data_IF_274694478321
#
_entry.id   IF_274694478321
#
_cell.length_a   1.000
_cell.length_b   1.000
_cell.length_c   1.000
_cell.angle_alpha   90.00
_cell.angle_beta   90.00
_cell.angle_gamma   90.00
#
_symmetry.space_group_name_H-M   'P 1'
#
loop_
_entity.id
_entity.type
_entity.pdbx_description
1 polymer ?
#
# COMPACT_ATOMS: atom_id res chain seq x y z
N UNK A 1 37.84 -37.59 -25.04
CA UNK A 1 36.64 -36.93 -25.18
C UNK A 1 36.01 -36.67 -24.19
N UNK A 2 36.81 -36.15 -23.23
CA UNK A 2 35.10 -35.96 -22.29
C UNK A 2 33.91 -35.47 -21.91
N UNK A 3 33.14 -36.22 -22.14
CA UNK A 3 31.51 -35.89 -21.74
C UNK A 3 31.53 -35.44 -20.52
N UNK A 4 30.90 -33.79 -20.53
CA UNK A 4 30.38 -33.07 -19.08
C UNK A 4 28.98 -33.39 -19.01
N UNK A 5 28.60 -33.52 -17.95
CA UNK A 5 27.04 -34.48 -17.48
C UNK A 5 26.63 -33.07 -17.11
N UNK A 6 25.04 -32.53 -17.90
CA UNK A 6 24.66 -30.97 -17.20
C UNK A 6 24.33 -31.23 -15.77
N UNK A 7 24.75 -30.00 -14.53
CA UNK A 7 24.37 -30.09 -13.32
C UNK A 7 23.15 -29.62 -13.33
N UNK A 8 22.15 -30.43 -12.48
CA UNK A 8 21.28 -30.72 -11.53
C UNK A 8 20.30 -29.33 -11.81
N UNK A 9 19.00 -29.27 -12.23
CA UNK A 9 17.92 -28.69 -11.79
C UNK A 9 17.59 -28.38 -10.33
N UNK A 10 18.28 -27.01 -9.63
CA UNK A 10 17.50 -27.33 -8.46
C UNK A 10 16.34 -26.69 -8.90
N UNK A 11 15.57 -27.69 -7.78
CA UNK A 11 13.85 -27.24 -7.71
C UNK A 11 14.05 -25.64 -6.88
N UNK A 12 12.74 -24.71 -8.11
CA UNK A 12 11.79 -23.60 -7.34
C UNK A 12 11.27 -24.28 -6.37
N UNK A 13 11.62 -23.94 -4.80
CA UNK A 13 10.78 -23.72 -3.98
C UNK A 13 9.87 -22.73 -4.23
N UNK A 14 8.23 -23.18 -3.93
CA UNK A 14 7.16 -22.64 -4.31
C UNK A 14 7.33 -22.21 -2.80
N UNK A 15 7.58 -21.03 -2.38
CA UNK A 15 7.16 -20.11 -1.12
C UNK A 15 5.90 -19.62 -1.15
N UNK A 16 4.71 -20.36 -0.52
CA UNK A 16 3.50 -19.60 -0.41
C UNK A 16 3.34 -18.56 0.12
N UNK A 17 2.79 -17.27 0.09
CA UNK A 17 2.96 -16.38 1.00
C UNK A 17 2.13 -16.58 2.08
N UNK A 18 2.55 -16.55 3.70
CA UNK A 18 2.07 -17.20 4.60
C UNK A 18 1.21 -16.03 4.57
N UNK A 19 0.06 -16.21 4.47
CA UNK A 19 -1.09 -15.67 5.18
C UNK A 19 -1.42 -15.02 6.62
N UNK A 20 -0.60 -13.74 7.06
CA UNK A 20 -0.86 -13.49 7.97
C UNK A 20 -2.08 -12.62 8.17
N UNK A 21 -2.73 -13.18 8.66
CA UNK A 21 -3.87 -13.36 9.37
C UNK A 21 -4.07 -11.87 10.21
N UNK A 22 -4.67 -10.51 9.60
CA UNK A 22 -5.16 -9.79 10.07
C UNK A 22 -5.26 -9.72 11.67
N UNK A 23 -4.35 -9.56 12.64
CA UNK A 23 -4.59 -8.91 14.00
C UNK A 23 -5.89 -8.86 14.38
N UNK A 24 -7.22 -9.22 14.85
CA UNK A 24 -8.40 -9.16 14.70
C UNK A 24 -8.17 -8.13 16.71
N UNK A 25 -8.03 -6.98 16.62
CA UNK A 25 -7.49 -6.37 17.90
C UNK A 25 -8.82 -5.93 17.65
N UNK A 26 -9.46 -6.61 19.09
CA UNK A 26 -11.25 -6.30 19.66
C UNK A 26 -10.88 -4.93 19.37
N UNK A 27 -11.71 -4.59 19.11
CA UNK A 27 -12.16 -2.83 18.79
C UNK A 27 -13.60 -3.14 20.29
N UNK A 28 -12.81 -3.59 21.85
CA UNK A 28 -13.66 -3.39 22.93
C UNK A 28 -13.64 -2.18 23.73
N UNK A 29 -14.63 -1.43 24.18
CA UNK A 29 -14.78 -0.76 25.04
C UNK A 29 -13.81 0.25 25.56
N UNK A 30 -13.69 1.40 24.35
CA UNK A 30 -13.10 2.73 25.01
C UNK A 30 -14.69 3.61 25.06
N UNK A 31 -15.45 3.39 25.93
CA UNK A 31 -16.70 4.12 26.53
C UNK A 31 -16.31 3.69 28.22
N UNK A 32 -15.89 4.46 28.61
CA UNK A 32 -15.74 4.28 29.85
C UNK A 32 -15.08 6.02 30.53
N UNK A 33 -14.56 6.51 30.08
CA UNK A 33 -13.79 8.16 30.23
C UNK A 33 -14.61 8.86 30.58
N UNK A 34 -16.11 9.37 30.03
CA UNK A 34 -16.80 10.34 30.28
C UNK A 34 -17.91 10.44 31.74
N UNK A 35 -16.60 10.03 32.81
CA UNK A 35 -17.57 10.49 33.81
C UNK A 35 -16.70 10.76 35.09
N UNK A 36 -15.63 11.09 34.80
CA UNK A 36 -14.92 11.81 36.09
C UNK A 36 -13.86 13.22 35.81
N UNK A 37 -14.63 13.99 35.08
CA UNK A 37 -14.42 15.65 34.93
C UNK A 37 -15.55 16.35 34.53
N UNK A 38 -16.60 15.42 35.46
CA UNK A 38 -18.36 16.71 35.54
C UNK A 38 -18.79 16.90 36.71
N UNK A 39 -17.52 16.70 37.97
CA UNK A 39 -17.45 16.41 39.53
C UNK A 39 -17.15 17.65 39.78
N UNK A 40 -16.35 18.86 39.35
CA UNK A 40 -15.51 19.93 39.85
C UNK A 40 -16.10 21.63 39.79
N UNK A 41 -17.25 21.58 39.32
CA UNK A 41 -18.17 22.70 39.43
C UNK A 41 -19.83 22.59 40.04
N UNK A 42 -19.76 21.86 41.04
CA UNK A 42 -20.63 21.99 42.45
C UNK A 42 -20.89 23.05 42.65
N UNK A 43 -21.66 23.91 42.21
CA UNK A 43 -21.41 25.59 42.90
C UNK A 43 -22.52 25.24 44.08
N UNK A 44 -21.50 24.95 45.16
CA UNK A 44 -21.96 25.54 46.63
C UNK A 44 -22.99 26.85 46.16
N UNK A 45 -23.85 26.65 45.93
CA UNK A 45 -25.29 27.61 46.46
C UNK A 45 -25.75 27.26 48.00
N UNK A 46 -24.40 28.22 48.81
CA UNK A 46 -24.73 28.49 50.01
C UNK A 46 -25.90 28.95 50.50
N UNK A 47 -27.21 28.41 50.81
CA UNK A 47 -27.96 28.64 51.53
C UNK A 47 -27.99 29.95 52.00
N UNK A 48 -28.29 31.55 52.33
CA UNK A 48 -28.08 32.20 52.93
C UNK A 48 -28.70 32.07 54.11
N UNK A 49 -28.96 31.92 55.09
CA UNK A 49 -29.46 31.60 56.31
C UNK A 49 -29.53 33.72 56.93
N UNK A 50 -30.63 34.18 57.34
CA UNK A 50 -30.50 35.71 57.75
C UNK A 50 -29.76 35.91 59.24
N UNK A 51 -28.44 36.17 59.09
CA UNK A 51 -27.80 36.58 60.56
C UNK A 51 -27.33 37.12 60.50
N UNK A 52 -26.54 38.31 60.70
CA UNK A 52 -25.70 39.10 61.50
C UNK A 52 -24.91 40.02 59.53
N UNK A 53 -25.19 41.04 59.45
CA UNK A 53 -24.86 42.16 58.47
C UNK A 53 -23.51 42.38 58.38
N UNK A 54 -22.37 41.63 59.81
CA UNK A 54 -21.17 42.02 60.20
C UNK A 54 -20.47 40.83 59.35
N UNK A 55 -21.34 39.59 59.31
CA UNK A 55 -20.80 38.76 58.87
C UNK A 55 -20.71 38.23 57.49
N UNK A 56 -21.59 39.25 56.78
CA UNK A 56 -21.81 39.15 55.59
C UNK A 56 -20.25 40.19 54.21
N UNK A 57 -20.40 41.11 55.37
CA UNK A 57 -19.36 42.11 54.43
C UNK A 57 -17.77 41.17 54.36
N UNK A 58 -17.23 40.57 55.49
CA UNK A 58 -16.35 39.71 56.07
C UNK A 58 -16.38 38.69 54.53
N UNK A 59 -17.38 37.62 54.55
CA UNK A 59 -17.50 36.68 53.71
C UNK A 59 -17.43 37.21 52.04
N UNK A 60 -17.81 38.34 51.47
CA UNK A 60 -17.73 39.04 50.72
C UNK A 60 -16.42 39.61 50.45
N UNK A 61 -15.95 39.94 51.47
CA UNK A 61 -14.61 40.60 50.81
C UNK A 61 -13.42 38.83 50.88
N UNK A 62 -13.54 38.14 51.17
CA UNK A 62 -13.21 36.99 51.19
C UNK A 62 -13.39 36.43 49.56
N UNK A 63 -14.79 36.08 49.83
CA UNK A 63 -15.25 35.50 48.24
C UNK A 63 -14.67 36.71 46.88
N UNK A 64 -14.49 37.93 47.19
CA UNK A 64 -13.76 38.53 45.87
C UNK A 64 -12.28 38.52 45.97
N UNK A 65 -11.18 38.15 46.99
CA UNK A 65 -10.12 37.69 46.99
C UNK A 65 -10.05 36.16 46.59
N UNK A 66 -10.79 35.16 46.71
CA UNK A 66 -10.71 34.03 46.31
C UNK A 66 -11.20 33.76 44.52
N UNK A 67 -12.27 34.93 44.18
CA UNK A 67 -12.50 34.82 42.67
C UNK A 67 -11.14 35.61 42.06
N UNK A 68 -10.32 36.61 42.47
CA UNK A 68 -9.14 37.03 42.09
C UNK A 68 -8.15 35.85 41.71
N UNK A 69 -8.24 34.93 43.01
CA UNK A 69 -7.38 33.69 42.74
C UNK A 69 -7.79 33.26 41.98
N UNK A 70 -8.54 32.44 41.73
CA UNK A 70 -9.36 31.40 40.65
C UNK A 70 -9.15 32.34 39.26
N UNK A 71 -9.37 33.30 39.03
CA UNK A 71 -9.07 33.93 38.37
C UNK A 71 -7.87 33.43 37.34
N UNK A 72 -6.33 33.54 37.97
CA UNK A 72 -5.32 33.69 37.84
C UNK A 72 -4.77 31.85 37.82
N UNK A 73 -5.67 30.85 38.48
CA UNK A 73 -5.66 29.69 38.23
C UNK A 73 -5.91 29.49 36.82
N UNK A 74 -7.13 30.07 36.52
CA UNK A 74 -7.85 29.86 35.17
C UNK A 74 -7.10 30.21 33.69
N UNK A 75 -6.34 31.23 34.12
CA UNK A 75 -5.48 31.74 33.13
C UNK A 75 -4.38 30.91 32.75
N UNK A 76 -3.86 30.39 33.82
CA UNK A 76 -2.34 29.57 33.46
C UNK A 76 -3.49 27.92 33.42
N UNK A 77 -4.04 27.75 33.42
CA UNK A 77 -4.85 26.51 33.33
C UNK A 77 -5.40 26.95 31.43
N UNK A 78 -5.65 27.70 30.79
CA UNK A 78 -5.66 27.99 29.32
C UNK A 78 -4.26 27.90 28.31
N UNK A 79 -3.47 29.13 29.15
CA UNK A 79 -1.87 29.00 28.79
C UNK A 79 -1.01 28.00 28.12
N UNK A 80 -1.35 26.75 29.37
CA UNK A 80 -0.86 25.71 29.38
C UNK A 80 -1.47 24.51 28.11
N UNK A 81 -3.51 24.30 27.75
CA UNK A 81 -4.10 24.31 26.77
C UNK A 81 -3.56 24.59 25.73
N UNK A 82 -3.34 25.97 25.50
CA UNK A 82 -2.66 26.59 24.49
C UNK A 82 -1.47 26.35 24.04
N UNK A 83 -0.42 25.59 25.07
CA UNK A 83 0.95 25.57 24.59
C UNK A 83 0.80 23.79 24.34
N UNK A 84 -0.07 23.47 24.86
CA UNK A 84 -0.02 22.15 24.15
C UNK A 84 -0.71 21.45 22.57
N UNK A 85 -1.63 22.77 22.87
CA UNK A 85 -1.90 22.50 20.99
C UNK A 85 -1.29 23.50 20.07
N UNK A 86 -0.37 24.25 20.71
CA UNK A 86 0.45 24.58 19.75
C UNK A 86 1.38 23.46 19.46
N UNK A 87 2.23 22.59 20.08
CA UNK A 87 2.97 21.80 20.24
C UNK A 87 2.47 20.53 19.75
N UNK A 88 1.16 20.29 20.06
CA UNK A 88 0.35 19.15 18.93
C UNK A 88 0.35 19.68 17.62
N UNK A 89 0.06 20.75 16.94
CA UNK A 89 0.03 21.13 15.96
C UNK A 89 1.75 21.59 15.03
N UNK A 90 2.21 21.27 15.94
CA UNK A 90 3.68 21.98 15.33
C UNK A 90 4.16 20.16 14.86
N UNK A 91 3.94 18.98 16.19
CA UNK A 91 4.31 18.01 15.51
C UNK A 91 3.94 17.52 14.55
N UNK A 92 2.42 17.92 14.43
CA UNK A 92 1.62 16.90 13.22
C UNK A 92 1.88 17.47 11.96
N UNK A 93 1.84 18.71 12.03
CA UNK A 93 2.47 19.86 10.81
C UNK A 93 3.59 18.81 10.45
N UNK A 94 5.04 19.25 11.27
CA UNK A 94 6.06 18.71 10.84
C UNK A 94 6.28 17.13 10.60
N UNK A 95 5.17 16.21 10.92
CA UNK A 95 5.36 14.65 10.82
C UNK A 95 4.64 14.75 9.13
N UNK A 96 3.91 15.68 9.23
CA UNK A 96 3.05 15.82 7.91
C UNK A 96 3.93 15.97 6.59
N UNK A 97 4.81 17.07 6.68
CA UNK A 97 5.62 17.39 5.78
C UNK A 97 6.99 16.69 5.62
N UNK A 98 7.52 16.10 6.25
CA UNK A 98 8.81 14.68 6.65
C UNK A 98 7.96 13.37 5.77
N UNK A 99 7.01 12.99 5.86
CA UNK A 99 6.20 11.96 5.76
C UNK A 99 5.81 12.17 4.17
N UNK A 100 5.29 13.57 3.65
CA UNK A 100 5.29 13.27 2.55
C UNK A 100 6.62 13.67 1.42
N UNK A 101 7.03 14.49 1.70
CA UNK A 101 8.84 13.85 1.06
C UNK A 101 8.86 12.58 0.72
N UNK A 102 9.27 11.91 2.18
CA UNK A 102 9.52 10.76 2.04
C UNK A 102 8.86 9.65 1.02
N UNK A 103 7.36 9.72 0.96
CA UNK A 103 6.43 9.32 0.43
C UNK A 103 6.51 9.56 -1.05
N UNK A 104 6.60 11.07 -1.58
CA UNK A 104 6.56 11.43 -2.62
C UNK A 104 7.94 10.37 -3.52
N UNK A 105 9.15 10.70 -2.89
CA UNK A 105 10.38 10.27 -3.74
C UNK A 105 10.52 8.37 -3.41
N UNK A 106 9.80 7.69 -2.45
CA UNK A 106 9.59 6.56 -2.50
C UNK A 106 8.87 6.18 -3.49
N UNK A 107 7.93 6.85 -3.98
CA UNK A 107 6.85 7.05 -5.19
C UNK A 107 7.48 6.86 -6.33
N UNK A 108 7.57 8.15 -6.31
CA UNK A 108 8.88 7.85 -7.75
C UNK A 108 9.54 7.21 -8.02
N UNK A 109 10.78 6.45 -7.11
CA UNK A 109 11.18 5.31 -7.30
C UNK A 109 10.44 3.89 -7.58
N UNK A 110 9.31 4.02 -7.05
CA UNK A 110 8.54 2.84 -6.94
C UNK A 110 8.28 2.65 -8.80
N UNK A 111 7.51 3.78 -8.90
CA UNK A 111 7.32 4.06 -10.07
C UNK A 111 8.18 3.69 -11.57
N UNK A 112 9.23 4.20 -11.45
CA UNK A 112 10.25 3.96 -12.14
C UNK A 112 10.90 2.60 -12.24
N UNK A 113 10.92 1.95 -10.64
CA UNK A 113 10.99 0.61 -10.98
C UNK A 113 10.14 -0.46 -11.47
N UNK A 114 8.72 0.12 -11.41
CA UNK A 114 7.94 -0.65 -12.07
C UNK A 114 7.85 -0.51 -13.38
N UNK A 115 7.98 0.28 -14.22
CA UNK A 115 7.86 1.80 -15.18
C UNK A 115 9.06 0.17 -16.26
N UNK A 116 10.47 0.54 -15.62
CA UNK A 116 11.53 -0.96 -16.00
C UNK A 116 11.04 -2.31 -16.16
N UNK A 117 10.33 -2.71 -15.27
CA UNK A 117 10.11 -4.04 -15.14
C UNK A 117 8.75 -4.23 -15.96
N UNK A 118 8.52 -3.49 -16.47
CA UNK A 118 6.76 -3.64 -17.68
C UNK A 118 7.58 -3.86 -18.67
N UNK A 119 8.74 -2.70 -19.45
CA UNK A 119 9.46 -2.71 -20.40
C UNK A 119 10.44 -3.67 -20.65
N UNK A 120 11.26 -4.25 -19.83
CA UNK A 120 11.77 -5.33 -19.51
C UNK A 120 10.94 -6.65 -20.08
N UNK A 121 9.51 -6.66 -19.48
CA UNK A 121 8.62 -7.88 -19.74
C UNK A 121 7.84 -7.72 -21.19
N UNK A 122 7.71 -6.55 -21.23
CA UNK A 122 7.41 -6.41 -22.91
C UNK A 122 7.98 -6.88 -24.30
N UNK A 123 9.30 -6.11 -23.84
CA UNK A 123 10.88 -6.52 -24.72
C UNK A 123 11.16 -8.26 -24.60
N UNK A 124 11.21 -8.42 -23.72
CA UNK A 124 11.10 -10.63 -23.30
C UNK A 124 10.08 -10.73 -24.23
N UNK A 125 8.96 -10.78 -23.97
CA UNK A 125 7.68 -11.44 -24.34
C UNK A 125 7.55 -11.09 -26.27
N UNK A 126 8.04 -9.67 -26.79
CA UNK A 126 8.10 -10.17 -27.90
C UNK A 126 9.49 -10.07 -28.54
N UNK A 127 10.63 -10.80 -28.04
CA UNK A 127 11.44 -11.19 -28.07
C UNK A 127 11.40 -12.65 -28.05
N UNK A 128 10.38 -13.37 -27.30
CA UNK A 128 9.79 -14.81 -27.71
C UNK A 128 8.91 -15.44 -28.67
N UNK A 129 8.30 -13.92 -28.92
CA UNK A 129 7.22 -13.99 -30.07
C UNK A 129 7.75 -14.12 -30.72
N UNK A 130 9.10 -13.49 -31.67
CA UNK A 130 9.63 -13.72 -32.99
C UNK A 130 10.31 -14.49 -32.67
N UNK A 131 11.06 -15.13 -31.86
CA UNK A 131 11.92 -16.27 -31.77
C UNK A 131 10.63 -17.91 -32.07
N UNK A 132 9.61 -17.61 -31.70
CA UNK A 132 8.76 -18.65 -31.59
C UNK A 132 8.75 -18.94 -33.08
N UNK A 133 8.27 -17.49 -33.62
CA UNK A 133 7.44 -17.73 -35.27
C UNK A 133 8.92 -17.79 -36.43
N UNK A 134 10.15 -17.44 -36.08
CA UNK A 134 11.41 -18.13 -36.58
C UNK A 134 11.16 -19.75 -36.45
N UNK A 135 11.42 -20.39 -35.04
CA UNK A 135 11.80 -21.65 -34.73
C UNK A 135 10.56 -22.67 -35.93
N UNK A 136 8.98 -21.83 -36.16
CA UNK A 136 8.34 -22.56 -36.74
C UNK A 136 8.43 -21.98 -37.98
N UNK A 137 8.76 -21.27 -38.40
CA UNK A 137 9.31 -20.67 -40.14
C UNK A 137 10.28 -21.99 -40.41
N UNK A 138 11.35 -21.76 -39.55
CA UNK A 138 12.51 -22.84 -40.03
C UNK A 138 11.86 -24.59 -39.84
N UNK A 139 11.08 -24.68 -38.75
CA UNK A 139 10.26 -26.29 -38.83
C UNK A 139 9.86 -26.59 -40.06
N UNK A 140 8.57 -25.41 -40.54
CA UNK A 140 7.65 -25.52 -41.79
C UNK A 140 9.04 -25.75 -42.73
N UNK A 141 9.69 -24.65 -43.31
CA UNK A 141 10.80 -24.78 -44.39
C UNK A 141 11.94 -26.31 -44.26
N UNK A 142 12.19 -26.20 -43.39
CA UNK A 142 13.00 -28.03 -43.15
C UNK A 142 12.46 -29.20 -43.89
N UNK A 143 10.76 -29.28 -42.93
CA UNK A 143 10.07 -30.56 -43.45
C UNK A 143 9.58 -30.30 -45.02
N UNK A 144 9.04 -28.97 -45.46
CA UNK A 144 9.04 -29.41 -47.05
C UNK A 144 10.49 -29.99 -47.59
N UNK A 145 11.53 -28.95 -47.03
CA UNK A 145 12.74 -29.16 -47.71
C UNK A 145 12.71 -30.85 -48.18
N UNK A 146 13.29 -31.68 -46.70
CA UNK A 146 13.12 -33.08 -46.20
C UNK A 146 11.76 -33.81 -47.53
N UNK A 147 10.79 -33.28 -47.63
CA UNK A 147 10.01 -33.80 -48.28
C UNK A 147 9.97 -33.60 -50.05
N UNK A 148 11.03 -32.90 -50.53
CA UNK A 148 10.69 -32.40 -51.83
C UNK A 148 9.56 -31.63 -52.18
N UNK A 149 9.00 -30.87 -51.19
CA UNK A 149 7.63 -29.91 -51.46
C UNK A 149 8.24 -28.83 -51.39
N UNK A 150 7.33 -28.26 -52.03
CA UNK A 150 7.95 -26.07 -52.43
C UNK A 150 6.32 -25.85 -51.56
N UNK A 151 7.23 -24.77 -50.31
CA UNK A 151 6.80 -23.69 -50.04
C UNK A 151 5.49 -22.62 -50.71
N UNK A 152 4.37 -22.29 -50.66
CA UNK A 152 3.51 -22.97 -49.23
C UNK A 152 2.36 -23.87 -49.33
N UNK A 153 2.52 -24.77 -50.17
CA UNK A 153 1.71 -25.96 -50.34
C UNK A 153 2.45 -27.33 -49.57
N UNK A 154 2.75 -27.02 -48.38
CA UNK A 154 2.75 -28.07 -47.61
C UNK A 154 2.35 -28.53 -46.16
N UNK A 155 2.02 -29.84 -45.94
CA UNK A 155 1.15 -30.02 -44.84
C UNK A 155 1.91 -30.69 -43.99
N UNK A 156 2.23 -30.36 -42.99
CA UNK A 156 2.76 -30.93 -41.76
C UNK A 156 2.33 -31.93 -41.05
N UNK A 157 2.37 -33.04 -40.83
CA UNK A 157 1.66 -33.88 -40.12
C UNK A 157 1.41 -33.77 -38.56
N UNK A 158 2.46 -33.49 -38.09
CA UNK A 158 2.38 -32.47 -36.76
C UNK A 158 1.71 -31.10 -36.53
N UNK A 159 1.58 -30.03 -37.57
CA UNK A 159 1.23 -29.30 -37.34
C UNK A 159 0.63 -28.13 -36.43
N UNK A 160 -0.42 -29.43 -35.35
CA UNK A 160 -1.09 -28.67 -34.42
C UNK A 160 -0.62 -28.91 -32.96
N UNK A 161 0.36 -29.77 -32.83
CA UNK A 161 1.09 -30.20 -31.69
C UNK A 161 2.48 -29.29 -31.49
N UNK A 162 3.27 -29.05 -32.71
CA UNK A 162 4.28 -27.67 -33.02
C UNK A 162 3.75 -26.38 -32.80
N UNK A 163 2.62 -26.25 -33.24
CA UNK A 163 1.36 -24.81 -32.76
C UNK A 163 1.56 -24.47 -31.39
N UNK A 164 1.10 -25.60 -31.01
CA UNK A 164 0.71 -25.77 -29.36
C UNK A 164 1.97 -25.57 -28.39
N UNK A 165 2.68 -25.96 -29.25
CA UNK A 165 4.35 -25.89 -28.68
C UNK A 165 4.60 -24.00 -28.47
N UNK A 166 4.70 -23.59 -29.58
CA UNK A 166 5.26 -22.32 -30.32
C UNK A 166 4.22 -21.55 -29.65
N UNK A 167 2.74 -21.29 -29.39
CA UNK A 167 1.82 -21.09 -28.60
C UNK A 167 2.18 -21.07 -27.06
N UNK A 168 2.53 -22.34 -26.41
CA UNK A 168 3.49 -21.82 -25.03
C UNK A 168 4.41 -21.38 -24.76
N UNK A 169 5.18 -21.46 -26.21
CA UNK A 169 6.08 -20.64 -25.51
C UNK A 169 6.22 -19.56 -25.63
N UNK A 170 6.10 -18.91 -26.67
CA UNK A 170 5.54 -17.31 -27.00
C UNK A 170 4.32 -16.55 -26.07
N UNK A 171 3.48 -17.41 -25.75
CA UNK A 171 2.42 -17.15 -25.06
C UNK A 171 1.65 -16.36 -25.92
N UNK A 172 1.72 -16.22 -27.07
CA UNK A 172 0.61 -15.37 -27.97
C UNK A 172 -0.91 -16.08 -28.10
N UNK A 173 -1.69 -15.75 -27.91
CA UNK A 173 -3.44 -15.73 -28.11
C UNK A 173 -3.52 -16.60 -29.35
N UNK A 174 -3.04 -15.50 -30.67
CA UNK A 174 -3.94 -15.88 -31.63
C UNK A 174 -2.93 -16.31 -32.63
N UNK A 175 -2.88 -17.42 -33.37
CA UNK A 175 -1.87 -17.59 -34.56
C UNK A 175 -2.84 -17.54 -35.83
N UNK A 176 -2.66 -17.25 -36.54
CA UNK A 176 -2.80 -17.23 -38.36
C UNK A 176 -2.12 -17.27 -39.35
N UNK A 177 -1.73 -18.62 -39.69
CA UNK A 177 -1.44 -19.01 -41.39
C UNK A 177 -2.30 -18.30 -42.58
N UNK A 178 -1.99 -17.30 -42.72
CA UNK A 178 -2.87 -16.71 -44.26
C UNK A 178 -2.16 -17.05 -45.40
N UNK A 179 -2.39 -18.21 -46.14
CA UNK A 179 -1.60 -18.20 -47.26
C UNK A 179 -2.04 -17.05 -48.16
N UNK A 180 -0.90 -16.00 -48.46
CA UNK A 180 -1.45 -14.97 -50.10
C UNK A 180 -1.48 -15.77 -50.99
N UNK A 181 -2.84 -15.83 -51.56
CA UNK A 181 -3.76 -16.55 -52.91
C UNK A 181 -3.63 -15.11 -53.95
N UNK A 182 -2.56 -15.25 -54.96
CA UNK A 182 -2.93 -14.63 -55.82
C UNK A 182 -3.87 -14.91 -57.46
#
# INVERSE_FOLDING_TARGET
MNRAEPDGFEGFQDEVPQERASTGFSRSMMMSESRLSESLFDNTDVELEEGNEESNEAVREVNAVAKKEIAGVKLSKCLFLFLVLVTAGLVSAGTYVFMKDEEDDDYELSYDQFSIAMKDAVDVHVEHIYLGFESMANFISSNAALNGETFPFHTTKNFEAEGESVRKFSRAEIFGFCPFVE
#
